data_IF_928276097182
#
_entry.id   IF_928276097182
#
_cell.length_a   1.000
_cell.length_b   1.000
_cell.length_c   1.000
_cell.angle_alpha   90.00
_cell.angle_beta   90.00
_cell.angle_gamma   90.00
#
_symmetry.space_group_name_H-M   'P 1'
#
loop_
_entity.id
_entity.type
_entity.pdbx_description
1 polymer ?
#
# COMPACT_ATOMS: atom_id res chain seq x y z
N UNK A 1 -37.74 -52.83 37.74
CA UNK A 1 -37.75 -51.34 36.61
C UNK A 1 -36.92 -50.13 37.51
N UNK A 2 -37.13 -50.03 38.52
CA UNK A 2 -36.31 -48.41 38.24
C UNK A 2 -34.57 -48.36 38.12
N UNK A 3 -34.31 -49.83 38.64
CA UNK A 3 -32.57 -49.42 38.69
C UNK A 3 -31.73 -49.61 37.52
N UNK A 4 -32.17 -50.33 36.03
CA UNK A 4 -32.15 -50.28 34.79
C UNK A 4 -31.89 -48.83 34.28
N UNK A 5 -32.97 -47.94 34.52
CA UNK A 5 -33.05 -46.58 33.48
C UNK A 5 -32.14 -46.04 34.49
N UNK A 6 -31.80 -46.04 35.58
CA UNK A 6 -30.95 -44.89 36.31
C UNK A 6 -29.39 -45.17 35.88
N UNK A 7 -29.39 -46.39 35.62
CA UNK A 7 -27.72 -47.22 34.81
C UNK A 7 -27.64 -46.48 33.82
N UNK A 8 -28.36 -46.59 32.79
CA UNK A 8 -28.72 -45.93 31.46
C UNK A 8 -28.44 -44.63 31.43
N UNK A 9 -29.53 -43.91 32.38
CA UNK A 9 -29.08 -42.04 32.66
C UNK A 9 -27.75 -42.19 32.89
N UNK A 10 -27.11 -42.40 33.64
CA UNK A 10 -26.01 -42.35 34.21
C UNK A 10 -24.38 -42.52 33.00
N UNK A 11 -24.85 -43.87 32.32
CA UNK A 11 -23.73 -44.28 31.47
C UNK A 11 -23.89 -42.55 29.77
N UNK A 12 -25.24 -42.12 29.66
CA UNK A 12 -25.53 -41.42 28.83
C UNK A 12 -24.74 -39.71 29.41
N UNK A 13 -24.81 -39.67 30.10
CA UNK A 13 -24.72 -38.53 31.38
C UNK A 13 -22.64 -38.53 30.58
N UNK A 14 -21.80 -39.90 31.15
CA UNK A 14 -20.79 -39.84 31.40
C UNK A 14 -20.24 -39.69 30.17
N UNK A 15 -20.76 -40.21 28.28
CA UNK A 15 -20.47 -39.94 27.66
C UNK A 15 -20.63 -38.88 26.72
N UNK A 16 -21.49 -37.98 27.00
CA UNK A 16 -21.57 -36.60 27.05
C UNK A 16 -21.15 -35.45 27.47
N UNK A 17 -20.54 -35.98 28.73
CA UNK A 17 -19.64 -35.27 29.29
C UNK A 17 -18.22 -35.36 28.52
N UNK A 18 -17.17 -36.86 27.98
CA UNK A 18 -16.60 -36.94 27.40
C UNK A 18 -16.34 -36.39 25.89
N UNK A 19 -17.52 -36.18 25.40
CA UNK A 19 -17.62 -35.60 24.12
C UNK A 19 -17.24 -33.98 24.39
N UNK A 20 -17.73 -33.63 25.48
CA UNK A 20 -17.15 -31.96 25.27
C UNK A 20 -16.17 -31.84 25.72
N UNK A 21 -15.52 -32.63 26.31
CA UNK A 21 -14.04 -32.19 26.50
C UNK A 21 -13.21 -32.31 25.76
N UNK A 22 -13.53 -33.85 24.86
CA UNK A 22 -12.63 -33.65 23.54
C UNK A 22 -12.54 -32.72 22.68
N UNK A 23 -14.10 -32.27 22.64
CA UNK A 23 -14.78 -31.37 21.00
C UNK A 23 -13.72 -29.56 21.73
N UNK A 24 -13.98 -29.63 22.54
CA UNK A 24 -13.17 -28.29 22.96
C UNK A 24 -11.36 -28.28 22.99
N UNK A 25 -10.86 -29.66 22.71
CA UNK A 25 -9.36 -29.75 22.75
C UNK A 25 -8.85 -29.72 21.26
N UNK A 26 -9.84 -30.50 20.74
CA UNK A 26 -9.32 -30.36 19.15
C UNK A 26 -9.93 -28.60 18.31
N UNK A 27 -10.84 -28.18 19.28
CA UNK A 27 -11.46 -26.58 18.76
C UNK A 27 -10.07 -25.73 19.22
N UNK A 28 -9.31 -25.63 20.06
CA UNK A 28 -8.39 -24.93 20.77
C UNK A 28 -7.28 -25.19 19.65
N UNK A 29 -6.98 -26.02 19.27
CA UNK A 29 -5.57 -26.28 18.40
C UNK A 29 -5.75 -26.16 17.05
N UNK A 30 -6.99 -25.68 16.39
CA UNK A 30 -7.33 -25.12 15.36
C UNK A 30 -7.19 -24.10 15.01
N UNK A 31 -7.69 -23.38 16.06
CA UNK A 31 -7.84 -21.69 15.94
C UNK A 31 -6.39 -21.24 16.15
N UNK A 32 -5.01 -22.03 16.99
CA UNK A 32 -4.32 -21.02 17.22
C UNK A 32 -3.05 -21.02 15.94
N UNK A 33 -3.31 -22.03 14.99
CA UNK A 33 -2.05 -22.51 13.91
C UNK A 33 -3.00 -21.62 12.91
N UNK A 34 -4.04 -20.26 12.84
CA UNK A 34 -3.91 -19.71 11.96
C UNK A 34 -3.77 -18.16 12.38
N UNK A 35 -3.54 -18.17 13.34
CA UNK A 35 -3.07 -16.74 13.89
C UNK A 35 -1.90 -16.35 13.84
N UNK A 36 -0.93 -17.51 13.28
CA UNK A 36 0.69 -17.36 13.20
C UNK A 36 1.40 -16.91 12.24
N UNK A 37 0.31 -16.92 11.05
CA UNK A 37 0.90 -15.93 9.67
C UNK A 37 0.44 -14.94 10.04
N UNK A 38 1.50 -14.20 9.64
CA UNK A 38 1.84 -12.69 9.48
C UNK A 38 1.53 -12.10 10.69
N UNK A 39 2.25 -11.76 11.46
CA UNK A 39 3.22 -10.36 12.22
C UNK A 39 3.79 -9.48 11.04
N UNK A 40 3.51 -8.90 9.68
CA UNK A 40 4.24 -7.90 9.19
C UNK A 40 3.04 -6.58 9.51
N UNK A 41 4.21 -5.70 10.12
CA UNK A 41 3.68 -4.67 11.00
C UNK A 41 3.48 -3.91 9.37
N UNK A 42 2.22 -3.50 9.55
CA UNK A 42 1.65 -2.36 8.36
C UNK A 42 2.65 -1.69 8.14
N UNK A 43 3.44 -1.01 9.34
CA UNK A 43 4.49 -0.39 9.05
C UNK A 43 5.57 -0.14 8.36
N UNK A 44 5.81 -2.03 8.11
CA UNK A 44 6.94 -1.96 7.57
C UNK A 44 7.67 -2.14 6.00
N UNK A 45 6.93 -0.89 5.31
CA UNK A 45 7.78 -0.63 4.19
C UNK A 45 9.12 -0.44 4.31
N UNK A 46 9.74 -1.41 3.06
CA UNK A 46 11.47 -1.89 3.40
C UNK A 46 11.73 -0.43 2.72
N UNK A 47 13.11 0.19 3.88
CA UNK A 47 13.65 1.40 3.48
C UNK A 47 14.45 1.54 2.14
N UNK A 48 14.49 2.28 1.43
CA UNK A 48 14.87 2.67 0.11
C UNK A 48 16.30 2.09 0.46
N UNK A 49 17.01 1.63 -1.36
CA UNK A 49 18.62 0.49 -1.32
C UNK A 49 19.07 1.49 -1.16
N UNK A 50 20.19 2.12 -0.29
CA UNK A 50 20.94 3.40 -0.15
C UNK A 50 21.54 3.75 -1.89
N UNK A 51 22.19 2.07 -2.14
CA UNK A 51 23.52 2.56 -3.03
C UNK A 51 22.91 2.26 -5.04
N UNK A 52 21.82 2.84 -4.10
CA UNK A 52 21.01 2.54 -6.00
C UNK A 52 20.95 3.58 -7.06
N UNK A 53 21.53 3.73 -7.60
CA UNK A 53 22.13 4.96 -8.46
C UNK A 53 21.00 5.28 -9.87
N UNK A 54 19.39 5.79 -9.17
CA UNK A 54 18.95 6.41 -9.51
C UNK A 54 18.79 7.39 -10.85
N UNK A 55 19.90 7.93 -11.03
CA UNK A 55 19.97 8.67 -12.62
C UNK A 55 20.17 8.17 -13.93
N UNK A 56 21.03 6.80 -12.94
CA UNK A 56 21.31 6.13 -14.30
C UNK A 56 20.07 5.28 -14.95
N UNK A 57 19.35 4.36 -13.84
CA UNK A 57 18.12 4.10 -13.61
C UNK A 57 17.28 5.00 -14.84
N UNK A 58 16.98 6.23 -14.26
CA UNK A 58 16.10 7.00 -15.22
C UNK A 58 16.67 7.42 -16.34
N UNK A 59 18.27 7.71 -17.01
CA UNK A 59 18.62 7.58 -17.98
C UNK A 59 18.14 6.12 -18.94
N UNK A 60 18.35 5.21 -18.51
CA UNK A 60 17.82 4.16 -18.94
C UNK A 60 16.96 3.89 -19.20
N UNK A 61 15.97 4.31 -18.71
CA UNK A 61 14.37 4.03 -18.81
C UNK A 61 14.01 5.61 -19.77
N UNK A 62 14.45 6.46 -19.99
CA UNK A 62 14.83 7.18 -20.87
C UNK A 62 15.21 7.20 -22.19
N UNK A 63 16.15 6.33 -22.41
CA UNK A 63 16.67 5.76 -23.62
C UNK A 63 15.51 4.80 -24.01
N UNK A 64 14.87 3.79 -23.21
CA UNK A 64 13.96 3.01 -23.51
C UNK A 64 13.03 3.31 -24.14
N UNK A 65 12.16 4.72 -23.90
CA UNK A 65 10.98 5.02 -24.49
C UNK A 65 11.61 6.27 -25.52
N UNK A 66 13.15 6.38 -25.97
CA UNK A 66 13.28 7.31 -26.79
C UNK A 66 11.70 7.48 -28.72
N UNK A 67 11.75 8.28 -28.95
CA UNK A 67 10.76 8.73 -29.81
C UNK A 67 9.14 8.21 -29.39
N UNK A 68 8.65 8.16 -28.12
CA UNK A 68 7.49 7.63 -27.56
C UNK A 68 7.12 8.35 -26.30
N UNK A 69 8.01 9.29 -26.21
CA UNK A 69 7.93 10.40 -24.81
C UNK A 69 6.65 11.12 -24.68
N UNK A 70 6.23 11.53 -26.15
CA UNK A 70 5.07 12.00 -26.59
C UNK A 70 3.49 11.49 -26.57
N UNK A 71 3.52 9.94 -26.31
CA UNK A 71 2.71 8.61 -26.43
C UNK A 71 1.92 8.72 -24.96
N UNK A 72 0.63 8.15 -25.01
CA UNK A 72 0.06 8.16 -23.70
C UNK A 72 0.79 6.61 -22.98
N UNK A 73 1.10 7.24 -21.59
CA UNK A 73 2.19 6.32 -20.94
C UNK A 73 1.50 4.73 -20.53
N UNK A 74 0.00 4.45 -20.86
CA UNK A 74 -0.52 3.42 -20.53
C UNK A 74 -0.19 2.69 -21.75
N UNK A 75 0.14 3.10 -22.84
CA UNK A 75 0.52 2.37 -24.07
C UNK A 75 1.86 2.46 -24.23
N UNK A 76 2.94 2.96 -23.74
CA UNK A 76 4.56 2.88 -23.77
C UNK A 76 4.54 1.82 -22.11
N UNK A 77 4.20 1.97 -20.91
CA UNK A 77 4.66 1.55 -19.76
C UNK A 77 3.75 0.38 -19.31
N UNK A 78 4.11 -0.48 -18.92
CA UNK A 78 3.05 -1.37 -17.88
C UNK A 78 2.22 -1.15 -16.74
N UNK A 79 0.88 -1.50 -16.43
CA UNK A 79 0.69 -1.28 -15.25
C UNK A 79 0.34 0.37 -14.80
N UNK A 80 0.42 1.26 -15.69
CA UNK A 80 -0.06 2.65 -15.51
C UNK A 80 -1.76 2.58 -14.95
N UNK A 81 -1.97 3.55 -14.01
CA UNK A 81 -3.38 3.40 -13.52
C UNK A 81 -4.09 4.81 -13.35
N UNK A 82 -3.09 5.91 -12.57
CA UNK A 82 -3.69 6.90 -12.51
C UNK A 82 -3.28 8.11 -13.56
N UNK A 83 -2.14 7.70 -14.25
CA UNK A 83 -1.43 8.73 -15.17
C UNK A 83 -1.15 8.08 -16.09
N UNK A 84 -2.54 7.42 -16.68
CA UNK A 84 -2.26 6.77 -18.16
C UNK A 84 -2.64 7.47 -19.34
N UNK A 85 -3.09 8.82 -19.44
CA UNK A 85 -3.18 9.75 -20.76
C UNK A 85 -2.08 10.58 -20.34
N UNK A 86 -1.52 10.88 -19.66
CA UNK A 86 -0.12 11.22 -19.52
C UNK A 86 1.31 11.23 -20.70
N UNK A 87 1.88 11.98 -20.98
CA UNK A 87 3.15 11.69 -22.22
C UNK A 87 3.96 10.73 -21.15
N UNK A 88 4.32 9.78 -21.81
CA UNK A 88 5.23 8.87 -21.20
C UNK A 88 6.72 9.73 -20.82
N UNK A 89 6.90 10.81 -21.11
CA UNK A 89 8.65 10.71 -20.93
C UNK A 89 7.95 11.75 -19.21
N UNK A 90 7.13 12.20 -19.39
CA UNK A 90 6.11 13.04 -18.25
C UNK A 90 6.54 12.48 -16.98
N UNK A 91 6.24 10.99 -17.18
CA UNK A 91 5.97 10.00 -16.07
C UNK A 91 7.26 9.85 -15.43
N UNK A 92 8.40 9.32 -16.22
CA UNK A 92 9.50 10.26 -15.27
C UNK A 92 10.29 10.87 -14.71
N UNK A 93 9.50 12.38 -14.86
CA UNK A 93 9.64 13.11 -14.19
C UNK A 93 8.77 13.74 -12.56
N UNK A 94 6.94 12.67 -12.72
CA UNK A 94 6.60 12.70 -11.91
C UNK A 94 7.14 12.01 -10.93
N UNK A 95 8.07 10.56 -11.28
CA UNK A 95 8.35 9.57 -10.29
C UNK A 95 9.43 9.94 -9.70
N UNK A 96 10.34 10.81 -10.24
CA UNK A 96 11.58 11.14 -10.14
C UNK A 96 11.49 12.83 -8.62
N UNK A 97 10.64 13.65 -9.42
CA UNK A 97 10.73 14.92 -8.44
C UNK A 97 9.22 15.09 -8.11
N UNK A 98 8.04 14.50 -8.64
CA UNK A 98 6.90 14.49 -7.93
C UNK A 98 6.57 13.45 -6.81
N UNK A 99 7.49 12.49 -6.87
CA UNK A 99 7.25 10.98 -5.46
C UNK A 99 8.17 11.24 -4.46
N UNK A 100 9.44 10.61 -5.33
CA UNK A 100 10.48 10.40 -4.73
C UNK A 100 11.25 11.36 -4.25
N UNK A 101 11.62 12.73 -4.70
CA UNK A 101 12.10 13.74 -4.20
C UNK A 101 11.16 14.33 -3.01
N UNK A 102 10.18 14.29 -2.69
CA UNK A 102 8.73 14.61 -1.99
C UNK A 102 8.66 14.18 -0.53
N UNK A 103 9.49 12.70 -1.07
CA UNK A 103 8.93 11.78 0.33
C UNK A 103 10.74 11.40 0.75
N UNK A 104 11.82 12.13 0.22
CA UNK A 104 12.93 11.61 0.77
C UNK A 104 13.37 10.38 0.44
N UNK A 105 12.82 10.00 -0.57
CA UNK A 105 13.12 8.47 -0.95
C UNK A 105 13.61 7.73 -2.07
N UNK A 106 14.57 7.18 -2.46
CA UNK A 106 14.81 7.09 -4.06
C UNK A 106 13.15 6.19 -4.59
N UNK A 107 13.33 5.97 -6.04
CA UNK A 107 12.77 4.88 -6.43
C UNK A 107 12.11 3.50 -6.02
N UNK A 108 13.44 2.46 -5.36
CA UNK A 108 13.14 1.50 -4.73
C UNK A 108 12.44 1.16 -3.56
N UNK A 109 12.48 2.43 -2.86
CA UNK A 109 11.10 2.53 -1.56
C UNK A 109 9.84 1.83 -2.75
N UNK A 110 9.49 2.29 -3.89
CA UNK A 110 7.88 1.91 -4.21
C UNK A 110 8.04 0.85 -4.86
N UNK A 111 9.12 1.00 -5.53
CA UNK A 111 9.80 0.17 -7.27
C UNK A 111 10.40 -1.00 -6.88
N UNK A 112 10.77 -2.12 -7.79
CA UNK A 112 11.46 -3.37 -7.76
C UNK A 112 12.35 -2.88 -8.85
N UNK A 113 13.30 -2.59 -8.87
CA UNK A 113 14.42 -2.60 -10.40
C UNK A 113 14.20 -3.36 -11.24
N UNK A 114 14.16 -3.29 -12.64
CA UNK A 114 14.04 -4.01 -13.92
C UNK A 114 12.10 -4.33 -13.79
N UNK A 115 11.73 -4.63 -12.76
CA UNK A 115 10.26 -4.47 -12.49
C UNK A 115 8.92 -3.75 -12.50
N UNK A 116 9.54 -2.62 -13.04
CA UNK A 116 8.91 -1.34 -13.01
C UNK A 116 7.18 -1.57 -12.77
N UNK A 117 6.84 -2.25 -13.28
CA UNK A 117 5.14 -2.70 -13.16
C UNK A 117 5.00 -3.41 -11.95
N UNK A 118 5.77 -4.12 -11.23
CA UNK A 118 5.13 -4.59 -10.42
C UNK A 118 4.27 -4.02 -8.93
N UNK A 119 3.77 -4.75 -8.51
CA UNK A 119 2.93 -4.25 -7.10
C UNK A 119 3.43 -5.10 -5.95
N UNK A 120 4.18 -5.41 -5.68
CA UNK A 120 4.83 -5.99 -4.51
C UNK A 120 5.10 -5.76 -3.53
N UNK A 121 5.60 -4.45 -4.03
CA UNK A 121 5.60 -3.46 -2.82
C UNK A 121 4.58 -2.44 -2.14
N UNK A 122 3.60 -2.55 -1.32
CA UNK A 122 2.81 -1.92 -0.50
C UNK A 122 2.69 -0.64 -0.70
N UNK A 123 3.84 0.20 -1.29
CA UNK A 123 4.33 1.39 -1.09
C UNK A 123 4.13 2.12 -2.18
N UNK A 124 3.82 1.52 -3.46
CA UNK A 124 3.13 1.83 -4.50
C UNK A 124 1.59 1.92 -4.72
N UNK A 125 1.21 1.06 -3.95
CA UNK A 125 -0.24 0.95 -4.13
C UNK A 125 -0.67 2.38 -3.06
N UNK A 126 -0.04 2.28 -2.06
CA UNK A 126 -0.37 3.69 -1.39
C UNK A 126 0.12 5.17 -2.14
N UNK A 127 1.02 5.11 -2.83
CA UNK A 127 1.36 6.54 -3.55
C UNK A 127 -0.20 6.08 -4.26
N UNK A 128 -0.31 5.22 -5.13
CA UNK A 128 -1.96 5.52 -6.17
C UNK A 128 -2.69 6.74 -5.62
N UNK A 129 -3.14 5.90 -3.92
CA UNK A 129 -4.15 6.12 -2.82
C UNK A 129 -3.85 7.71 -2.78
N UNK A 130 -2.93 7.89 -2.16
CA UNK A 130 -2.37 9.21 -2.48
C UNK A 130 -2.65 9.95 -3.37
N UNK A 131 -1.90 9.76 -4.64
CA UNK A 131 -2.08 10.58 -5.91
C UNK A 131 -4.08 10.81 -6.19
N UNK A 132 -4.63 10.34 -5.84
CA UNK A 132 -6.20 10.25 -6.14
C UNK A 132 -6.53 10.95 -5.03
N UNK A 133 -6.33 10.82 -3.98
CA UNK A 133 -6.64 12.54 -2.97
C UNK A 133 -5.84 13.40 -3.30
N UNK A 134 -4.65 13.44 -3.63
CA UNK A 134 -4.33 14.94 -4.15
C UNK A 134 -5.28 15.54 -5.02
N UNK A 135 -5.40 14.85 -5.92
CA UNK A 135 -6.14 14.73 -7.46
C UNK A 135 -7.42 15.71 -6.74
N UNK A 136 -8.37 14.49 -5.59
CA UNK A 136 -9.43 15.90 -5.23
C UNK A 136 -9.74 16.42 -4.38
N UNK A 137 -8.24 16.70 -3.80
CA UNK A 137 -7.63 17.79 -3.26
C UNK A 137 -7.65 19.31 -4.17
N UNK A 138 -7.06 18.91 -5.07
CA UNK A 138 -6.63 20.39 -5.96
C UNK A 138 -7.90 20.32 -6.70
N UNK A 139 -8.87 19.41 -7.55
CA UNK A 139 -9.60 19.63 -8.59
C UNK A 139 -10.76 19.66 -8.19
N UNK A 140 -11.24 19.21 -6.97
CA UNK A 140 -12.75 19.49 -6.49
C UNK A 140 -12.76 20.08 -5.10
N UNK A 141 -11.93 20.19 -4.06
CA UNK A 141 -11.98 21.48 -3.16
C UNK A 141 -11.23 22.39 -3.21
N UNK A 142 -10.09 22.37 -3.52
CA UNK A 142 -9.46 23.95 -3.64
C UNK A 142 -9.95 24.87 -5.25
N UNK A 143 -10.55 23.85 -6.10
CA UNK A 143 -11.33 24.74 -7.23
C UNK A 143 -12.22 25.29 -6.67
N UNK A 144 -13.09 24.63 -5.44
CA UNK A 144 -14.70 25.58 -5.40
C UNK A 144 -14.37 26.52 -4.28
N UNK A 145 -12.92 26.53 -3.71
CA UNK A 145 -12.73 27.70 -2.50
C UNK A 145 -12.66 28.95 -3.31
N UNK A 146 -13.61 29.78 -3.35
CA UNK A 146 -14.12 30.85 -3.71
C UNK A 146 -12.90 32.18 -3.20
N UNK A 147 -12.94 32.15 -1.96
CA UNK A 147 -11.85 32.77 -1.09
C UNK A 147 -10.93 33.03 -1.67
N UNK A 148 -10.22 31.70 -2.52
CA UNK A 148 -8.74 31.79 -2.88
C UNK A 148 -8.66 33.20 -3.43
N UNK A 149 -9.49 33.87 -4.02
CA UNK A 149 -9.38 35.09 -4.94
C UNK A 149 -8.61 35.16 -5.85
N UNK A 150 -8.47 33.35 -6.50
CA UNK A 150 -8.02 33.86 -8.23
C UNK A 150 -6.04 33.46 -7.45
N UNK A 151 -6.08 32.59 -6.11
CA UNK A 151 -4.52 32.33 -6.09
C UNK A 151 -4.12 30.43 -6.60
N UNK A 152 -3.60 30.40 -6.98
CA UNK A 152 -3.43 29.05 -7.39
C UNK A 152 -2.97 28.28 -6.35
N UNK A 153 -3.79 27.94 -5.48
CA UNK A 153 -3.81 27.21 -4.69
C UNK A 153 -3.19 25.36 -5.06
N UNK A 154 -1.93 24.86 -4.79
CA UNK A 154 -1.96 23.80 -5.21
C UNK A 154 -1.46 22.77 -4.25
N UNK A 155 -1.71 21.79 -3.61
CA UNK A 155 -1.22 20.84 -2.64
C UNK A 155 -0.75 19.67 -3.47
N UNK A 156 0.66 19.48 -3.16
CA UNK A 156 0.99 17.89 -3.79
C UNK A 156 2.07 17.68 -2.41
N UNK A 157 2.56 16.22 -3.02
CA UNK A 157 3.48 15.58 -2.19
C UNK A 157 3.98 16.17 -0.90
N UNK A 158 5.03 17.25 -1.57
CA UNK A 158 5.87 18.19 -0.41
C UNK A 158 5.11 19.06 0.55
N UNK A 159 4.13 19.14 0.36
CA UNK A 159 3.21 19.99 0.90
C UNK A 159 2.70 19.51 1.97
N UNK A 160 2.51 18.11 2.42
CA UNK A 160 2.41 17.25 3.74
C UNK A 160 4.07 16.40 3.85
N UNK A 161 4.42 15.63 3.32
CA UNK A 161 5.27 14.67 3.41
C UNK A 161 6.83 15.54 3.22
N UNK A 162 7.00 17.03 3.13
CA UNK A 162 7.94 17.74 3.55
C UNK A 162 9.64 16.68 3.43
N UNK A 163 9.45 15.89 2.59
CA UNK A 163 10.83 15.19 2.42
C UNK A 163 11.05 13.75 3.44
N UNK A 164 10.02 13.57 4.20
CA UNK A 164 9.72 12.74 5.06
C UNK A 164 8.84 11.51 4.64
N UNK A 165 8.71 10.11 4.59
CA UNK A 165 7.98 9.37 4.03
C UNK A 165 6.57 9.51 4.94
N UNK A 166 6.45 9.93 6.48
CA UNK A 166 5.60 9.75 6.97
C UNK A 166 5.56 10.97 7.71
N UNK A 167 4.51 12.03 7.25
CA UNK A 167 3.81 13.77 7.92
C UNK A 167 4.09 13.33 9.23
N UNK A 168 4.40 14.37 9.92
CA UNK A 168 4.32 15.09 10.87
C UNK A 168 3.03 15.22 11.58
N UNK A 169 2.56 14.12 12.51
CA UNK A 169 0.68 14.40 12.81
C UNK A 169 1.35 15.29 14.46
N UNK A 170 2.35 15.95 14.78
CA UNK A 170 2.09 16.91 16.24
C UNK A 170 2.70 17.88 15.67
N UNK A 171 3.06 19.05 16.13
CA UNK A 171 3.78 20.46 16.31
C UNK A 171 4.98 20.32 16.86
N UNK A 172 6.24 20.86 16.01
CA UNK A 172 7.41 20.97 16.09
C UNK A 172 7.53 21.66 18.07
N UNK A 173 7.79 20.89 19.22
CA UNK A 173 8.17 21.75 20.26
C UNK A 173 9.23 22.74 20.06
#
# INVERSE_FOLDING_TARGET
MKNRVQRLLSIAAVLLFLFILIGSFVFRSGFQKHVLAQTVSPDAVPAPTPDFDQEKALAALREQIKGKEQMPAGEVFKNIQNLREMPAGRILAIMNFGYSRSLGVNCTHCHTPEKWESDEKPAKQIAREMHKMAETINFELLKNMKSLGGRTAVVNCTTCHRGEVKPATNLPR
#
